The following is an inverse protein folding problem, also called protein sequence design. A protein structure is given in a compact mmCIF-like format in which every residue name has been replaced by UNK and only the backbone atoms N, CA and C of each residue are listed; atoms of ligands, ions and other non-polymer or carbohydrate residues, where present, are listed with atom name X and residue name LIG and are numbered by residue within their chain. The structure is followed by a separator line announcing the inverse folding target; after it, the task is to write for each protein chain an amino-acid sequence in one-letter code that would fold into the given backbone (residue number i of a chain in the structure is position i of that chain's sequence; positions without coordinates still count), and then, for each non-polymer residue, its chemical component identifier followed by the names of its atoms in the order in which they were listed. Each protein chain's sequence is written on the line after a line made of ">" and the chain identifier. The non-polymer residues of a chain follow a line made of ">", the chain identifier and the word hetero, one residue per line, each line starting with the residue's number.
data_IF_405998265491
#
_entry.id   IF_405998265491
#
_cell.length_a   1.000
_cell.length_b   1.000
_cell.length_c   1.000
_cell.angle_alpha   90.00
_cell.angle_beta   90.00
_cell.angle_gamma   90.00
#
_symmetry.space_group_name_H-M   'P 1'
#
loop_
_entity.id
_entity.type
_entity.pdbx_description
1 polymer ?
#
# COMPACT_ATOMS: atom_id res chain seq x y z
N UNK A 1 15.04 -14.69 2.12
CA UNK A 1 14.42 -14.56 0.87
C UNK A 1 14.74 -15.99 0.22
N UNK A 2 13.97 -17.40 -0.61
CA UNK A 2 14.59 -17.99 -1.16
C UNK A 2 14.81 -17.51 -2.76
N UNK A 3 16.67 -17.43 -3.23
CA UNK A 3 16.61 -17.13 -4.50
C UNK A 3 16.05 -17.56 -5.62
N UNK A 4 15.19 -18.55 -5.20
CA UNK A 4 14.95 -18.87 -6.46
C UNK A 4 13.48 -18.38 -6.67
N UNK A 5 12.79 -17.86 -5.38
CA UNK A 5 11.45 -16.90 -5.77
C UNK A 5 11.64 -15.68 -5.97
N UNK A 6 12.56 -14.83 -5.87
CA UNK A 6 13.03 -13.63 -6.36
C UNK A 6 13.55 -13.89 -7.59
N UNK A 7 13.86 -15.14 -8.04
CA UNK A 7 14.21 -15.13 -9.79
C UNK A 7 12.58 -15.03 -10.83
N UNK A 8 12.09 -15.64 -10.07
CA UNK A 8 10.75 -15.96 -10.64
C UNK A 8 10.17 -14.23 -10.73
N UNK A 9 10.28 -13.50 -9.83
CA UNK A 9 9.21 -12.30 -9.85
C UNK A 9 10.06 -11.56 -10.85
N UNK A 10 11.78 -11.48 -10.79
CA UNK A 10 12.81 -10.55 -11.83
C UNK A 10 12.13 -11.10 -13.31
N UNK A 11 11.94 -12.41 -13.07
CA UNK A 11 11.58 -12.93 -14.46
C UNK A 11 10.43 -12.22 -15.22
N UNK A 12 9.48 -12.45 -14.27
CA UNK A 12 8.31 -12.08 -14.65
C UNK A 12 7.65 -10.43 -15.39
N UNK A 13 8.91 -9.50 -14.70
CA UNK A 13 9.27 -8.20 -14.99
C UNK A 13 8.12 -7.44 -13.87
N UNK A 14 8.24 -7.84 -12.58
CA UNK A 14 7.26 -7.62 -11.50
C UNK A 14 7.97 -6.16 -10.71
N UNK A 15 9.41 -5.82 -10.78
CA UNK A 15 9.67 -5.21 -10.38
C UNK A 15 10.03 -3.43 -11.38
N UNK A 16 9.60 -3.73 -12.61
CA UNK A 16 9.72 -2.99 -13.73
C UNK A 16 8.75 -2.33 -13.63
N UNK A 17 8.87 -1.13 -13.90
CA UNK A 17 7.71 -0.27 -14.40
C UNK A 17 6.99 -0.67 -15.72
N UNK A 18 5.07 -0.65 -15.80
CA UNK A 18 4.42 -0.95 -16.82
C UNK A 18 4.98 -0.01 -18.08
N UNK A 19 4.48 -0.41 -19.47
CA UNK A 19 4.47 -0.01 -20.56
C UNK A 19 4.29 1.24 -21.07
N UNK A 20 3.17 1.66 -19.71
CA UNK A 20 2.79 3.63 -20.33
C UNK A 20 3.86 4.25 -18.77
N UNK A 21 4.34 3.69 -18.27
CA UNK A 21 5.08 4.22 -16.90
C UNK A 21 4.31 4.10 -15.92
N UNK A 22 3.90 3.31 -15.69
CA UNK A 22 2.96 2.85 -14.57
C UNK A 22 4.11 2.35 -13.62
N UNK A 23 3.83 2.29 -12.28
CA UNK A 23 4.74 1.61 -11.34
C UNK A 23 4.59 0.64 -11.19
N UNK A 24 5.78 -0.41 -10.89
CA UNK A 24 5.92 -1.54 -10.93
C UNK A 24 4.90 -2.39 -10.04
N UNK A 25 4.44 -3.47 -10.33
CA UNK A 25 3.83 -4.50 -9.51
C UNK A 25 4.12 -4.62 -8.07
N UNK A 26 5.53 -5.25 -7.83
CA UNK A 26 5.94 -5.05 -7.08
C UNK A 26 7.08 -4.30 -6.79
N UNK A 27 6.88 -2.93 -5.46
CA UNK A 27 7.88 -2.14 -5.17
C UNK A 27 8.99 -2.75 -4.14
N UNK A 28 8.43 -3.63 -3.29
CA UNK A 28 9.52 -4.23 -2.59
C UNK A 28 9.10 -5.67 -1.86
N UNK A 29 9.98 -6.56 -1.57
CA UNK A 29 9.67 -8.08 -1.22
C UNK A 29 10.89 -7.93 0.02
N UNK A 30 10.29 -8.32 1.04
CA UNK A 30 11.08 -7.90 2.21
C UNK A 30 10.26 -9.56 3.14
N UNK A 31 11.68 -10.08 3.85
CA UNK A 31 11.57 -11.13 4.65
C UNK A 31 12.18 -10.97 5.49
N UNK A 32 11.70 -12.02 6.28
CA UNK A 32 12.48 -11.71 8.55
C UNK A 32 13.47 -11.83 8.15
N UNK A 33 14.77 -12.01 7.32
CA UNK A 33 16.25 -11.46 7.35
C UNK A 33 16.64 -10.25 6.89
N UNK A 34 15.47 -9.29 6.62
CA UNK A 34 15.98 -8.07 5.99
C UNK A 34 15.13 -7.10 7.49
N UNK A 35 14.28 -7.56 8.43
CA UNK A 35 13.53 -7.03 9.17
C UNK A 35 14.07 -7.72 10.04
N UNK A 36 14.76 -8.58 10.42
CA UNK A 36 15.01 -9.58 11.91
C UNK A 36 14.07 -9.55 12.53
N UNK A 37 13.08 -9.53 11.86
CA UNK A 37 11.61 -10.17 12.59
C UNK A 37 10.69 -11.22 11.44
N UNK A 38 10.34 -12.05 11.90
CA UNK A 38 8.98 -12.44 11.23
C UNK A 38 7.53 -12.34 11.58
N UNK A 39 6.30 -12.38 11.22
CA UNK A 39 5.50 -11.97 11.45
C UNK A 39 4.56 -13.09 12.55
N UNK A 40 4.50 -12.88 14.03
CA UNK A 40 3.38 -11.48 14.07
C UNK A 40 3.63 -10.16 14.32
N UNK A 41 4.94 -9.88 14.39
CA UNK A 41 5.55 -9.11 14.22
C UNK A 41 5.36 -7.69 12.91
N UNK A 42 4.14 -6.63 12.90
CA UNK A 42 3.84 -5.40 12.52
C UNK A 42 5.18 -5.20 11.19
N UNK A 43 6.49 -5.24 11.82
CA UNK A 43 7.67 -4.45 11.21
C UNK A 43 7.93 -4.67 10.14
N UNK A 44 7.61 -5.89 8.95
CA UNK A 44 7.19 -5.83 7.87
C UNK A 44 6.88 -5.05 7.16
N UNK A 45 5.76 -5.10 7.48
CA UNK A 45 4.22 -4.34 6.76
C UNK A 45 4.30 -2.93 7.32
N UNK A 46 5.06 -2.64 8.06
CA UNK A 46 5.44 -1.27 8.35
C UNK A 46 6.58 -0.91 7.87
N UNK A 47 7.50 -1.37 7.39
CA UNK A 47 8.94 -0.90 6.53
C UNK A 47 8.24 -0.84 4.99
N UNK A 48 7.80 -2.20 4.97
CA UNK A 48 6.97 -1.96 3.27
C UNK A 48 6.48 -1.11 2.64
N UNK A 49 5.29 -0.49 3.97
CA UNK A 49 4.26 0.64 3.56
C UNK A 49 5.25 1.77 3.47
N UNK A 50 6.52 2.13 4.70
CA UNK A 50 7.35 3.05 4.61
C UNK A 50 7.81 3.73 3.30
N UNK A 51 8.58 2.52 3.08
CA UNK A 51 9.84 2.47 1.97
C UNK A 51 8.96 2.86 0.23
N UNK A 52 7.59 2.43 0.46
CA UNK A 52 6.82 2.47 -0.96
C UNK A 52 6.75 4.40 -0.71
N UNK A 53 6.15 4.66 0.48
CA UNK A 53 5.76 6.19 0.61
C UNK A 53 6.87 7.07 0.04
N UNK A 54 8.37 6.55 0.49
CA UNK A 54 9.69 7.10 -0.01
C UNK A 54 9.54 7.25 -1.26
N UNK A 55 9.64 6.18 -1.66
CA UNK A 55 9.53 6.23 -3.38
C UNK A 55 8.71 7.11 -4.50
N UNK A 56 7.62 6.62 -3.61
CA UNK A 56 6.33 7.62 -4.10
C UNK A 56 6.87 9.35 -4.08
N UNK A 57 7.30 9.84 -2.36
CA UNK A 57 7.75 11.03 -2.45
C UNK A 57 8.78 11.32 -3.34
N UNK A 58 10.23 10.04 -3.27
CA UNK A 58 11.23 10.62 -4.32
C UNK A 58 10.72 10.87 -5.67
N UNK A 59 10.05 10.35 -6.28
CA UNK A 59 9.46 10.47 -8.17
C UNK A 59 8.68 11.53 -8.18
N UNK A 60 8.12 12.21 -7.05
CA UNK A 60 7.03 13.21 -6.81
C UNK A 60 8.02 14.71 -7.06
N UNK A 61 9.13 14.44 -6.17
CA UNK A 61 10.20 15.78 -6.22
C UNK A 61 10.86 16.01 -7.59
N UNK A 62 10.92 15.00 -8.51
CA UNK A 62 11.25 15.30 -9.68
C UNK A 62 10.26 15.83 -11.05
N UNK A 63 9.00 16.08 -10.18
CA UNK A 63 7.48 16.08 -11.39
C UNK A 63 6.79 17.02 -10.28
N UNK A 64 6.68 18.87 -10.26
CA UNK A 64 6.75 19.37 -9.91
C UNK A 64 5.28 19.56 -9.82
N UNK A 65 4.37 19.18 -9.26
CA UNK A 65 3.03 18.70 -8.75
C UNK A 65 2.54 18.78 -7.84
N UNK A 66 1.52 18.99 -6.69
CA UNK A 66 0.99 18.52 -5.96
C UNK A 66 1.01 16.89 -5.42
N UNK A 67 1.74 16.56 -4.52
CA UNK A 67 1.87 14.68 -4.31
C UNK A 67 1.40 14.86 -3.15
N UNK A 68 0.16 14.50 -3.10
CA UNK A 68 -0.70 13.42 -1.82
C UNK A 68 0.17 12.18 -2.11
N UNK A 69 0.84 11.72 -1.59
CA UNK A 69 1.54 10.66 -1.82
C UNK A 69 0.93 9.80 -1.26
N UNK A 70 -0.91 9.59 -0.75
CA UNK A 70 -1.46 8.47 -0.57
C UNK A 70 -1.15 6.89 0.05
N UNK A 71 0.08 7.54 0.18
CA UNK A 71 0.95 5.94 0.89
C UNK A 71 0.67 5.87 2.60
N UNK A 72 -0.66 5.66 3.54
CA UNK A 72 -1.14 5.71 4.30
C UNK A 72 -0.78 4.16 4.93
N UNK A 73 -0.95 3.70 5.93
CA UNK A 73 -1.04 2.16 7.06
C UNK A 73 -2.32 1.80 7.02
N UNK A 74 -3.27 2.97 7.10
CA UNK A 74 -4.69 3.22 7.70
C UNK A 74 -5.22 2.55 6.46
N UNK A 75 -4.55 2.66 4.90
CA UNK A 75 -5.18 2.49 3.47
C UNK A 75 -4.50 1.20 2.79
N UNK A 76 -3.49 0.93 3.74
CA UNK A 76 -2.76 -0.40 3.02
C UNK A 76 -3.70 -1.82 3.25
N UNK A 77 -3.83 -2.65 2.57
CA UNK A 77 -4.53 -3.80 2.75
C UNK A 77 -3.48 -4.95 2.31
N UNK A 78 -3.63 -5.52 3.28
CA UNK A 78 -2.58 -6.79 3.95
C UNK A 78 -3.39 -8.02 3.92
N UNK A 79 -2.66 -8.84 2.60
CA UNK A 79 -3.78 -10.20 2.42
C UNK A 79 -3.00 -11.26 2.59
N UNK A 80 -3.60 -12.29 3.38
CA UNK A 80 -2.22 -13.25 4.05
C UNK A 80 -3.39 -14.41 4.50
N UNK A 81 -2.94 -16.00 4.20
CA UNK A 81 -3.66 -17.06 4.53
C UNK A 81 -3.64 -17.62 6.14
N UNK A 82 -2.32 -16.82 6.90
CA UNK A 82 -2.28 -17.78 8.06
C UNK A 82 -2.49 -16.23 9.00
N UNK A 83 -2.56 -17.44 10.64
CA UNK A 83 -3.16 -16.46 11.85
C UNK A 83 -2.50 -15.15 12.61
N UNK A 84 -1.08 -15.90 11.95
CA UNK A 84 -0.04 -14.50 11.76
C UNK A 84 0.02 -13.55 11.10
N UNK A 85 -0.70 -13.52 9.91
CA UNK A 85 -0.73 -12.34 8.86
C UNK A 85 -1.96 -11.61 9.82
N UNK A 86 -2.86 -11.82 9.87
CA UNK A 86 -3.90 -11.57 10.61
C UNK A 86 -3.71 -10.33 11.25
N UNK A 87 -2.76 -11.29 12.77
CA UNK A 87 -2.39 -10.61 13.76
C UNK A 87 -1.00 -9.38 13.68
N UNK A 88 -0.44 -9.42 12.76
CA UNK A 88 0.87 -8.48 12.18
C UNK A 88 -0.12 -7.21 11.49
N UNK A 89 -0.91 -7.29 10.85
CA UNK A 89 -1.67 -6.51 10.08
C UNK A 89 -2.80 -5.44 11.62
N UNK A 90 -3.07 -6.46 12.23
CA UNK A 90 -4.08 -5.75 13.01
C UNK A 90 -3.02 -4.95 14.11
N UNK A 91 -1.61 -5.26 13.98
CA UNK A 91 -0.95 -4.61 14.97
C UNK A 91 -0.08 -3.55 14.59
N UNK A 92 -0.19 -3.38 13.15
CA UNK A 92 0.29 -2.54 11.90
C UNK A 92 -0.88 -1.11 11.50
N UNK A 93 -1.97 -1.84 12.12
CA UNK A 93 -3.37 -0.83 12.08
C UNK A 93 -3.64 -0.78 10.69
N UNK A 94 -3.58 -1.79 9.78
CA UNK A 94 -3.84 -2.20 8.13
C UNK A 94 -4.95 -3.10 7.94
N UNK A 95 -5.50 -2.66 7.19
CA UNK A 95 -6.67 -3.84 6.69
C UNK A 95 -6.63 -4.89 6.53
N UNK A 96 -7.11 -5.94 6.80
CA UNK A 96 -6.76 -7.56 6.39
C UNK A 96 -7.99 -8.52 5.09
N UNK A 97 -6.94 -8.99 4.50
CA UNK A 97 -7.95 -9.94 3.87
C UNK A 97 -7.62 -11.61 3.69
N UNK A 98 -8.47 -12.19 4.43
CA UNK A 98 -8.28 -13.47 4.55
C UNK A 98 -7.95 -14.03 2.92
N UNK A 99 -6.98 -14.78 2.80
CA UNK A 99 -7.00 -15.52 1.19
C UNK A 99 -7.01 -17.10 1.65
N UNK A 100 -7.14 -18.11 0.55
CA UNK A 100 -7.06 -19.34 0.80
C UNK A 100 -5.74 -19.66 0.02
N UNK A 101 -4.84 -20.15 0.83
CA UNK A 101 -3.65 -20.61 1.35
C UNK A 101 -2.85 -21.57 -0.32
N UNK A 102 -4.18 -22.19 -1.14
CA UNK A 102 -3.83 -23.03 -2.21
C UNK A 102 -4.02 -22.05 -3.70
N UNK A 103 -4.81 -20.98 -3.74
CA UNK A 103 -5.38 -20.63 -4.47
C UNK A 103 -5.77 -18.96 -4.39
N UNK A 104 -5.06 -18.58 -3.28
CA UNK A 104 -4.86 -17.04 -3.31
C UNK A 104 -6.25 -16.10 -3.11
N UNK A 105 -6.06 -14.62 -3.17
CA UNK A 105 -7.40 -13.92 -2.69
C UNK A 105 -7.78 -13.66 -4.37
N UNK A 106 -9.27 -14.17 -4.36
CA UNK A 106 -10.13 -13.71 -5.35
C UNK A 106 -10.37 -12.49 -5.89
N UNK A 107 -10.14 -12.00 -7.13
CA UNK A 107 -10.54 -10.37 -7.80
C UNK A 107 -11.79 -9.69 -6.99
N UNK A 108 -12.84 -10.80 -6.62
CA UNK A 108 -13.91 -10.02 -6.03
C UNK A 108 -13.56 -9.99 -4.62
N UNK A 109 -12.89 -10.69 -4.12
CA UNK A 109 -12.73 -10.13 -2.79
C UNK A 109 -11.71 -8.97 -2.62
N UNK A 110 -10.85 -8.57 -2.99
CA UNK A 110 -9.96 -7.85 -3.55
C UNK A 110 -10.78 -6.33 -3.50
N UNK A 111 -11.61 -6.71 -4.59
CA UNK A 111 -12.23 -5.75 -5.64
C UNK A 111 -13.28 -4.70 -4.24
N UNK A 112 -13.68 -6.14 -3.59
CA UNK A 112 -15.37 -5.12 -2.53
C UNK A 112 -14.18 -4.93 -1.21
N UNK A 113 -12.82 -5.31 -0.83
CA UNK A 113 -12.14 -4.60 -0.01
C UNK A 113 -11.56 -2.52 -0.25
N UNK A 114 -11.35 -2.48 -1.56
CA UNK A 114 -10.87 -1.73 -2.17
C UNK A 114 -12.12 -0.38 -2.16
N UNK A 115 -13.38 -0.95 -2.55
CA UNK A 115 -14.28 -0.66 -2.31
C UNK A 115 -15.17 0.23 -1.09
N UNK A 116 -14.84 -0.49 -0.40
CA UNK A 116 -15.07 -0.65 1.39
C UNK A 116 -14.35 0.46 1.92
N UNK A 117 -12.69 0.75 1.32
CA UNK A 117 -11.86 2.12 1.96
C UNK A 117 -12.17 3.06 0.80
N UNK A 118 -12.63 2.73 0.04
CA UNK A 118 -12.71 4.44 -0.74
C UNK A 118 -14.62 4.68 0.07
N UNK A 119 -15.06 3.90 0.25
CA UNK A 119 -16.04 4.47 0.75
C UNK A 119 -15.78 5.05 2.14
N UNK A 120 -14.89 5.00 2.75
CA UNK A 120 -14.62 4.58 4.29
C UNK A 120 -13.49 6.14 4.08
N UNK A 121 -12.77 6.53 3.50
CA UNK A 121 -11.78 7.51 2.98
C UNK A 121 -11.72 8.51 1.88
N UNK A 122 -12.86 8.13 1.01
CA UNK A 122 -13.04 8.58 -0.69
C UNK A 122 -14.43 9.58 0.14
N UNK A 123 -13.90 10.87 1.37
CA UNK A 123 -14.25 12.20 1.45
C UNK A 123 -13.96 12.46 2.34
N UNK A 124 -12.64 12.78 1.87
CA UNK A 124 -11.47 14.23 2.59
C UNK A 124 -12.11 15.39 1.48
N UNK A 125 -12.80 16.37 2.20
CA UNK A 125 -12.88 17.67 1.21
C UNK A 125 -11.83 18.05 1.30
N UNK A 126 -10.90 18.17 -0.12
CA UNK A 126 -9.72 19.16 -0.37
C UNK A 126 -10.57 20.42 -0.76
N UNK A 127 -10.55 21.37 -0.05
CA UNK A 127 -10.24 22.71 0.16
C UNK A 127 -11.46 23.24 -0.76
N UNK A 128 -12.52 23.07 0.13
CA UNK A 128 -13.73 24.14 -0.24
C UNK A 128 -13.99 25.06 1.29
N UNK A 129 -13.08 25.45 1.89
CA UNK A 129 -12.71 26.87 2.90
C UNK A 129 -12.24 27.76 2.47
N UNK A 130 -11.45 28.05 1.90
CA UNK A 130 -11.12 29.45 0.72
C UNK A 130 -11.80 30.26 -0.08
N UNK A 131 -12.73 30.36 0.01
CA UNK A 131 -13.56 31.27 -1.39
C UNK A 131 -15.28 31.15 -0.61
N UNK A 132 -15.71 30.97 0.50
CA UNK A 132 -16.64 31.94 1.21
C UNK A 132 -16.57 32.63 2.52
N UNK A 133 -16.53 33.94 2.31
CA UNK A 133 -16.27 34.69 3.37
C UNK A 133 -15.76 35.59 3.95
N UNK A 134 -15.25 36.74 2.44
CA UNK A 134 -15.18 37.97 2.69
C UNK A 134 -16.03 38.76 1.87
N UNK A 135 -17.35 39.12 2.06
CA UNK A 135 -18.11 39.96 1.87
C UNK A 135 -19.42 40.64 2.56
N UNK A 136 -18.25 40.96 3.50
CA UNK A 136 -19.16 42.21 4.21
C UNK A 136 -18.66 43.41 4.93
N UNK A 137 -18.48 44.54 4.19
CA UNK A 137 -18.72 46.12 4.73
C UNK A 137 -17.94 46.24 5.90
N UNK A 138 -16.95 47.21 5.91
CA UNK A 138 -17.39 48.67 5.92
C UNK A 138 -16.75 49.68 5.34
#
# INVERSE_FOLDING_TARGET
>A
MDPRIRGVFMQLGALEAGERGEPPLLSRIISARDTGYAKPSPIGILTGVRDIAASYRAACRSGGGVCDAGVDVHRHVHVGDADADRVACERAGCHFVQCDPATGVTWGLLQSKLQELEALYGSAPSLQRAMRGDSSSA
#
